data_IF_716521353733
#
_entry.id   IF_716521353733
#
_cell.length_a   1.000
_cell.length_b   1.000
_cell.length_c   1.000
_cell.angle_alpha   90.00
_cell.angle_beta   90.00
_cell.angle_gamma   90.00
#
_symmetry.space_group_name_H-M   'P 1'
#
loop_
_entity.id
_entity.type
_entity.pdbx_description
1 polymer ?
#
# COMPACT_ATOMS: atom_id res chain seq x y z
N UNK A 1 9.03 -1.47 28.66
CA UNK A 1 8.06 -1.68 27.41
C UNK A 1 7.18 -2.68 27.08
N UNK A 2 6.03 -2.22 26.89
CA UNK A 2 5.39 -3.03 26.86
C UNK A 2 4.82 -3.82 25.02
N UNK A 3 5.18 -4.94 25.09
CA UNK A 3 4.81 -5.85 24.24
C UNK A 3 3.41 -5.35 23.80
N UNK A 4 3.20 -4.89 22.14
CA UNK A 4 2.06 -4.38 21.75
C UNK A 4 1.50 -5.65 21.36
N UNK A 5 1.29 -6.52 21.46
CA UNK A 5 0.04 -7.37 21.27
C UNK A 5 -0.84 -7.30 19.82
N UNK A 6 -0.31 -8.22 18.54
CA UNK A 6 -1.24 -7.59 17.49
C UNK A 6 -2.89 -8.22 17.80
N UNK A 7 -3.39 -6.84 18.12
CA UNK A 7 -4.96 -7.27 17.91
C UNK A 7 -5.57 -7.59 16.99
N UNK A 8 -6.97 -8.80 17.07
CA UNK A 8 -7.86 -9.06 15.68
C UNK A 8 -7.84 -8.05 14.70
N UNK A 9 -6.99 -6.34 14.95
CA UNK A 9 -7.68 -5.69 13.76
C UNK A 9 -6.33 -5.54 12.66
N UNK A 10 -5.35 -5.89 12.79
CA UNK A 10 -4.31 -6.33 12.05
C UNK A 10 -4.31 -6.93 10.73
N UNK A 11 -5.65 -7.47 10.42
CA UNK A 11 -5.72 -7.97 8.88
C UNK A 11 -4.58 -7.76 7.71
N UNK A 12 -4.31 -8.19 7.38
CA UNK A 12 -2.95 -8.05 6.32
C UNK A 12 -3.36 -8.99 5.30
N UNK A 13 -4.17 -8.81 3.98
CA UNK A 13 -5.00 -9.77 3.10
C UNK A 13 -3.53 -9.58 2.13
N UNK A 14 -3.34 -10.97 1.36
CA UNK A 14 -1.83 -11.08 0.77
C UNK A 14 -3.03 -11.77 -0.68
N UNK A 15 -2.23 -11.17 -1.73
CA UNK A 15 -3.18 -11.51 -2.93
C UNK A 15 -1.43 -11.82 -3.81
N UNK A 16 -1.87 -12.03 -5.06
CA UNK A 16 -0.64 -12.73 -6.07
C UNK A 16 -1.63 -12.79 -7.38
N UNK A 17 -0.78 -11.61 -7.97
CA UNK A 17 -1.56 -11.08 -9.62
C UNK A 17 0.29 -10.94 -10.48
N UNK A 18 -0.02 -11.99 -11.75
CA UNK A 18 1.03 -11.58 -12.08
C UNK A 18 2.89 -12.13 -11.65
N UNK A 19 2.56 -13.24 -10.57
CA UNK A 19 4.12 -13.78 -9.97
C UNK A 19 4.29 -12.87 -9.24
N UNK A 20 3.72 -11.35 -8.75
CA UNK A 20 3.53 -10.59 -7.36
C UNK A 20 3.39 -10.87 -6.30
N UNK A 21 3.53 -10.81 -5.19
CA UNK A 21 2.95 -10.83 -4.30
C UNK A 21 2.62 -9.30 -3.81
N UNK A 22 1.20 -8.98 -3.27
CA UNK A 22 0.72 -7.87 -2.66
C UNK A 22 0.58 -8.18 -1.10
N UNK A 23 0.39 -7.18 -0.69
CA UNK A 23 0.00 -7.13 0.76
C UNK A 23 -0.88 -5.78 1.27
N UNK A 24 -2.47 -6.09 1.08
CA UNK A 24 -3.19 -5.37 1.92
C UNK A 24 -3.50 -5.07 2.93
N UNK A 25 -3.11 -3.65 3.80
CA UNK A 25 -3.42 -3.56 5.16
C UNK A 25 -4.39 -2.52 4.72
N UNK A 26 -5.30 -2.61 5.90
CA UNK A 26 -6.44 -1.21 6.00
C UNK A 26 -6.02 -0.07 7.29
N UNK A 27 -5.37 -0.79 8.00
CA UNK A 27 -4.93 0.03 9.02
C UNK A 27 -3.35 -0.44 9.54
N UNK A 28 -3.38 0.38 10.59
CA UNK A 28 -2.03 0.18 11.31
C UNK A 28 -2.08 -0.45 12.61
N UNK A 29 -1.18 -0.54 13.45
CA UNK A 29 -0.87 -0.67 14.91
C UNK A 29 -1.03 0.51 16.23
N UNK A 30 -1.47 1.65 15.11
CA UNK A 30 -1.38 2.75 15.85
C UNK A 30 -2.36 4.00 15.03
N UNK A 31 -2.83 3.68 14.40
CA UNK A 31 -4.42 3.92 13.51
C UNK A 31 -5.14 3.23 12.35
N UNK A 32 -5.96 3.28 12.83
CA UNK A 32 -7.08 2.74 12.18
C UNK A 32 -7.66 3.24 10.84
N UNK A 33 -7.31 3.91 10.81
CA UNK A 33 -7.13 5.01 9.55
C UNK A 33 -5.76 5.44 9.40
N UNK A 34 -5.22 5.47 7.63
CA UNK A 34 -3.84 5.72 7.17
C UNK A 34 -4.05 6.46 6.38
N UNK A 35 -2.94 8.00 6.82
CA UNK A 35 -2.73 8.65 5.73
C UNK A 35 -1.44 8.22 4.94
N UNK A 36 -0.77 8.87 3.71
CA UNK A 36 0.16 8.43 2.99
C UNK A 36 1.49 8.09 3.52
N UNK A 37 2.11 9.03 4.53
CA UNK A 37 3.49 8.60 5.74
C UNK A 37 2.97 7.76 6.39
N UNK A 38 2.58 7.25 6.95
CA UNK A 38 1.53 6.62 8.35
C UNK A 38 1.36 4.83 7.12
N UNK A 39 1.10 5.07 6.27
CA UNK A 39 1.15 3.82 4.86
C UNK A 39 2.22 3.58 4.75
N UNK A 40 3.25 4.45 4.13
CA UNK A 40 4.43 4.70 3.40
C UNK A 40 5.36 4.16 4.65
N UNK A 41 5.70 4.31 5.93
CA UNK A 41 6.29 4.18 6.84
C UNK A 41 5.36 2.31 7.47
N UNK A 42 4.54 2.01 7.31
CA UNK A 42 3.91 0.64 7.89
C UNK A 42 4.26 -0.38 6.84
N UNK A 43 4.63 -0.05 5.32
CA UNK A 43 5.20 -1.24 4.50
C UNK A 43 6.36 -1.29 5.52
N UNK A 44 7.59 -0.46 5.23
CA UNK A 44 8.40 -0.55 5.43
C UNK A 44 8.82 -0.82 6.98
N UNK A 45 7.78 -0.92 8.18
CA UNK A 45 8.26 -1.34 9.03
C UNK A 45 8.23 -2.99 9.05
N UNK A 46 7.32 -3.23 8.48
CA UNK A 46 7.24 -5.13 7.67
C UNK A 46 8.38 -5.37 6.52
N UNK A 47 9.73 -4.58 6.43
CA UNK A 47 10.47 -4.78 5.22
C UNK A 47 9.91 -5.06 4.06
N UNK A 48 8.85 -4.24 3.78
CA UNK A 48 7.81 -4.15 2.66
C UNK A 48 8.04 -2.91 2.08
N UNK A 49 7.44 -2.49 0.74
CA UNK A 49 7.61 -1.14 0.38
C UNK A 49 6.09 -0.48 -0.15
N UNK A 50 5.36 0.34 0.12
CA UNK A 50 4.10 0.79 -1.27
C UNK A 50 4.58 0.54 -2.30
N UNK A 51 3.60 -0.43 -3.00
CA UNK A 51 3.48 -0.70 -4.44
C UNK A 51 3.76 0.50 -5.74
N UNK A 52 4.73 0.72 -6.23
CA UNK A 52 5.14 1.07 -7.31
C UNK A 52 4.91 0.04 -8.68
N UNK A 53 4.54 0.56 -10.28
CA UNK A 53 3.68 0.09 -11.03
C UNK A 53 4.64 0.43 -12.23
N UNK A 54 5.50 -0.49 -12.86
CA UNK A 54 5.69 0.04 -14.07
C UNK A 54 5.06 0.28 -15.36
N UNK A 55 4.01 -0.62 -15.16
CA UNK A 55 3.27 -0.34 -16.86
C UNK A 55 1.53 0.11 -16.16
N UNK A 56 1.17 0.24 -17.26
CA UNK A 56 -0.24 1.23 -16.78
C UNK A 56 -1.51 -0.46 -16.67
N UNK A 57 -0.89 -1.24 -17.16
CA UNK A 57 -1.40 -2.86 -17.09
C UNK A 57 -1.08 -3.53 -15.62
N UNK A 58 -0.32 -3.10 -15.46
CA UNK A 58 0.03 -4.06 -14.07
C UNK A 58 -1.10 -2.82 -12.65
N UNK A 59 -0.90 -1.60 -12.62
CA UNK A 59 -1.26 -0.83 -11.99
C UNK A 59 -3.11 -0.65 -12.13
N UNK A 60 -3.29 -1.34 -13.60
CA UNK A 60 -5.15 -1.47 -13.81
C UNK A 60 -5.78 -2.38 -13.23
N UNK A 61 -5.02 -4.02 -13.42
CA UNK A 61 -4.82 -5.19 -13.05
C UNK A 61 -5.37 -5.31 -11.21
N UNK A 62 -4.52 -4.77 -10.68
CA UNK A 62 -4.72 -4.41 -9.15
C UNK A 62 -5.62 -3.84 -9.11
N UNK A 63 -6.11 -2.49 -10.07
CA UNK A 63 -6.90 -1.74 -9.66
C UNK A 63 -8.34 -2.39 -9.21
N UNK A 64 -8.52 -3.26 -10.67
CA UNK A 64 -9.75 -4.01 -10.82
C UNK A 64 -10.06 -5.20 -9.39
N UNK A 65 -8.84 -5.47 -9.56
CA UNK A 65 -9.19 -7.08 -8.55
C UNK A 65 -9.57 -6.43 -7.45
N UNK A 66 -8.78 -5.11 -6.99
CA UNK A 66 -9.19 -3.99 -5.74
C UNK A 66 -10.87 -3.85 -5.96
N UNK A 67 -11.40 -3.51 -6.60
CA UNK A 67 -12.68 -3.33 -6.64
C UNK A 67 -13.72 -4.29 -6.96
N UNK A 68 -13.33 -5.14 -7.17
CA UNK A 68 -13.79 -6.60 -7.62
C UNK A 68 -13.89 -7.15 -6.15
N UNK A 69 -13.14 -7.20 -5.58
CA UNK A 69 -12.85 -7.43 -3.95
C UNK A 69 -13.54 -6.19 -3.06
N UNK A 70 -14.01 -5.43 -3.79
CA UNK A 70 -15.18 -4.56 -2.53
C UNK A 70 -14.47 -3.57 -1.49
N UNK A 71 -13.43 -3.34 -2.52
CA UNK A 71 -12.86 -1.63 -1.75
C UNK A 71 -13.07 -1.00 -2.55
N UNK A 72 -12.73 0.44 -2.25
CA UNK A 72 -13.34 1.63 -2.81
C UNK A 72 -11.94 2.23 -3.76
N UNK A 73 -12.24 3.24 -5.09
CA UNK A 73 -10.78 3.47 -5.81
C UNK A 73 -10.34 5.04 -4.75
N UNK A 74 -10.84 5.19 -3.51
CA UNK A 74 -10.17 5.63 -2.88
C UNK A 74 -9.30 5.06 -1.50
N UNK A 75 -9.68 4.05 -1.04
CA UNK A 75 -9.01 3.55 -0.40
C UNK A 75 -7.52 2.70 -0.21
N UNK A 76 -6.72 3.27 -1.25
CA UNK A 76 -5.65 2.25 -1.09
C UNK A 76 -4.27 3.91 -1.38
N UNK A 77 -3.31 3.50 -0.66
CA UNK A 77 -1.89 4.17 -0.93
C UNK A 77 -1.25 3.52 -1.59
N UNK A 78 -0.96 3.76 -2.95
CA UNK A 78 0.65 3.27 -3.35
C UNK A 78 1.79 4.28 -3.22
N UNK A 79 3.09 4.17 -3.58
CA UNK A 79 4.07 4.52 -3.13
C UNK A 79 4.37 6.02 -4.25
N UNK A 80 3.40 6.54 -5.36
CA UNK A 80 3.49 7.43 -6.17
C UNK A 80 2.32 8.46 -5.53
N UNK A 81 3.64 9.92 -5.52
CA UNK A 81 2.74 10.79 -5.33
C UNK A 81 3.72 12.14 -6.50
N UNK A 82 3.63 13.27 -5.76
CA UNK A 82 3.96 14.59 -6.07
C UNK A 82 4.39 15.57 -4.79
N UNK A 83 4.44 14.85 -3.87
CA UNK A 83 4.80 15.84 -2.22
C UNK A 83 5.60 16.18 -2.49
N UNK A 84 6.61 17.14 -2.78
CA UNK A 84 7.89 18.22 -2.91
C UNK A 84 8.42 18.23 -4.78
N UNK A 85 7.89 17.85 -5.69
CA UNK A 85 7.84 17.95 -6.82
C UNK A 85 6.58 18.35 -7.87
N UNK A 86 7.31 18.90 -8.80
CA UNK A 86 5.94 19.09 -9.82
C UNK A 86 5.48 17.80 -10.94
N UNK A 87 6.22 16.70 -10.39
CA UNK A 87 5.60 15.90 -11.16
C UNK A 87 5.71 14.75 -10.51
N UNK A 88 4.80 13.35 -10.89
CA UNK A 88 4.59 12.28 -9.96
C UNK A 88 6.13 11.50 -9.94
N UNK A 89 6.38 11.18 -8.85
CA UNK A 89 7.35 9.84 -8.67
C UNK A 89 7.16 9.13 -7.69
N UNK A 90 7.04 7.64 -7.98
CA UNK A 90 7.28 6.21 -7.36
C UNK A 90 8.56 6.03 -6.13
N UNK A 91 7.85 6.69 -4.87
CA UNK A 91 8.81 6.85 -3.77
C UNK A 91 9.51 5.59 -3.29
N UNK A 92 9.46 4.52 -3.75
CA UNK A 92 9.49 3.35 -3.57
C UNK A 92 10.60 2.91 -4.46
N UNK A 93 10.71 2.87 -5.86
CA UNK A 93 11.89 2.99 -6.87
C UNK A 93 12.73 4.38 -7.34
N UNK A 94 12.06 5.38 -6.99
CA UNK A 94 12.82 6.72 -7.20
C UNK A 94 12.92 6.89 -8.34
N UNK A 95 11.74 6.10 -9.20
CA UNK A 95 11.49 6.81 -11.18
C UNK A 95 10.18 7.38 -11.41
N UNK A 96 10.05 8.20 -12.22
CA UNK A 96 8.82 8.71 -12.37
C UNK A 96 7.48 8.15 -12.59
#
# INVERSE_FOLDING_TARGET
AAAIAPTRAQRITTIQLDGVQYFISRMNPYSPELNYFLAYQYCRSLGLQLASFETKEKADSITTYLLNAGYNKYDFWTSGNNLGTDMYLWMSTGLP
#
